data_IF_337675328354
#
_entry.id   IF_337675328354
#
_cell.length_a   1.000
_cell.length_b   1.000
_cell.length_c   1.000
_cell.angle_alpha   90.00
_cell.angle_beta   90.00
_cell.angle_gamma   90.00
#
_symmetry.space_group_name_H-M   'P 1'
#
loop_
_entity.id
_entity.type
_entity.pdbx_description
1 polymer ?
#
# COMPACT_ATOMS: atom_id res chain seq x y z
N UNK A 1 19.98 -5.47 14.80
CA UNK A 1 18.51 -5.91 15.26
C UNK A 1 17.45 -5.44 14.39
N UNK A 2 16.64 -5.64 14.06
CA UNK A 2 15.54 -4.58 13.02
C UNK A 2 14.98 -3.90 13.94
N UNK A 3 14.53 -2.33 13.39
CA UNK A 3 13.71 -1.79 14.32
C UNK A 3 12.49 -1.53 13.42
N UNK A 4 11.96 -2.70 14.29
CA UNK A 4 10.51 -2.47 13.80
C UNK A 4 9.78 -1.01 13.76
N UNK A 5 9.72 -0.34 15.39
CA UNK A 5 9.39 0.78 15.04
C UNK A 5 9.13 2.10 14.53
N UNK A 6 10.24 1.62 14.05
CA UNK A 6 10.28 3.10 12.33
C UNK A 6 8.99 3.01 11.70
N UNK A 7 7.77 1.95 11.16
CA UNK A 7 6.76 1.91 10.64
C UNK A 7 5.60 1.75 11.30
N UNK A 8 5.63 1.32 12.58
CA UNK A 8 4.50 1.42 13.57
C UNK A 8 3.07 2.29 13.19
N UNK A 9 3.81 3.27 13.22
CA UNK A 9 2.53 4.46 13.30
C UNK A 9 2.28 4.77 12.03
N UNK A 10 3.26 4.57 10.84
CA UNK A 10 2.15 4.04 9.17
C UNK A 10 1.22 3.28 9.24
N UNK A 11 1.74 1.92 9.90
CA UNK A 11 1.01 0.91 10.09
C UNK A 11 -0.54 0.97 10.63
N UNK A 12 -0.18 1.78 11.62
CA UNK A 12 -1.49 2.00 12.50
C UNK A 12 -2.57 2.84 11.73
N UNK A 13 -2.03 3.86 11.11
CA UNK A 13 -2.48 4.44 10.23
C UNK A 13 -2.85 4.06 9.03
N UNK A 14 -2.51 2.98 8.47
CA UNK A 14 -3.38 2.02 7.41
C UNK A 14 -4.48 1.18 7.89
N UNK A 15 -4.21 0.59 9.23
CA UNK A 15 -5.12 0.12 10.27
C UNK A 15 -6.21 0.53 10.31
N UNK A 16 -6.23 1.90 10.72
CA UNK A 16 -7.40 3.05 11.09
C UNK A 16 -7.89 3.03 9.91
N UNK A 17 -7.16 3.39 8.62
CA UNK A 17 -7.83 3.83 7.14
C UNK A 17 -9.16 2.48 7.05
N UNK A 18 -8.28 1.56 7.03
CA UNK A 18 -8.97 0.19 6.54
C UNK A 18 -10.65 -0.30 7.66
N UNK A 19 -10.82 0.62 8.28
CA UNK A 19 -12.15 0.75 9.19
C UNK A 19 -13.27 1.56 8.06
N UNK A 20 -12.34 2.23 7.04
CA UNK A 20 -13.40 2.51 5.91
C UNK A 20 -13.96 2.14 4.19
N UNK A 21 -12.85 0.57 4.34
CA UNK A 21 -13.30 0.27 3.40
C UNK A 21 -14.50 0.09 2.78
N UNK A 22 -15.13 -0.16 1.87
CA UNK A 22 -15.90 -0.69 0.79
C UNK A 22 -15.95 -1.63 0.62
N UNK A 23 -16.25 -3.09 1.40
CA UNK A 23 -16.14 -4.12 1.20
C UNK A 23 -17.15 -5.28 1.03
N UNK A 24 -18.78 -4.62 0.72
CA UNK A 24 -19.70 -5.13 0.94
C UNK A 24 -19.42 -7.16 0.67
N UNK A 25 -19.05 -7.12 -1.20
CA UNK A 25 -18.84 -8.65 -1.33
C UNK A 25 -18.04 -9.23 -0.26
N UNK A 26 -16.62 -8.94 -0.71
CA UNK A 26 -15.62 -9.92 -0.19
C UNK A 26 -15.72 -10.14 1.77
N UNK A 27 -15.86 -9.10 2.24
CA UNK A 27 -15.73 -8.55 3.48
C UNK A 27 -14.50 -8.35 3.92
N UNK A 28 -13.69 -8.41 3.01
CA UNK A 28 -12.13 -8.42 2.94
C UNK A 28 -11.88 -7.10 3.23
N UNK A 29 -11.19 -6.16 4.28
CA UNK A 29 -11.09 -4.73 4.15
C UNK A 29 -9.39 -4.73 4.55
N UNK A 30 -9.11 -3.78 3.42
CA UNK A 30 -7.96 -3.31 3.21
C UNK A 30 -7.55 -1.66 3.63
N UNK A 31 -6.73 -1.41 4.44
CA UNK A 31 -6.42 -0.43 4.59
C UNK A 31 -4.35 0.25 4.07
N UNK A 32 -4.26 1.21 3.49
CA UNK A 32 -3.10 1.84 3.00
C UNK A 32 -2.81 3.41 3.72
N UNK A 33 -1.43 3.22 4.05
CA UNK A 33 -1.14 4.56 4.47
C UNK A 33 0.20 4.99 3.32
N UNK A 34 0.33 5.68 2.78
CA UNK A 34 1.48 6.45 2.28
C UNK A 34 1.69 7.72 2.46
N UNK A 35 2.93 7.22 2.83
CA UNK A 35 4.21 8.66 2.99
C UNK A 35 4.73 9.08 2.06
N UNK A 36 4.44 10.64 2.12
CA UNK A 36 4.99 11.34 1.14
C UNK A 36 6.79 11.99 2.04
N UNK A 37 6.94 12.82 1.05
CA UNK A 37 8.50 12.71 1.28
C UNK A 37 8.43 14.18 2.15
N UNK A 38 7.21 15.17 2.41
CA UNK A 38 7.31 16.24 3.56
C UNK A 38 7.11 15.60 4.96
N UNK A 39 6.89 14.34 4.95
CA UNK A 39 6.52 13.54 5.89
C UNK A 39 4.77 12.96 6.30
N UNK A 40 4.29 14.16 5.66
CA UNK A 40 2.80 13.40 5.56
C UNK A 40 2.48 12.23 5.28
N UNK A 41 0.92 11.97 5.16
CA UNK A 41 0.72 10.81 5.22
C UNK A 41 -1.07 10.81 4.37
N UNK A 42 -0.85 10.21 3.16
CA UNK A 42 -2.29 9.83 2.50
C UNK A 42 -2.94 8.77 2.83
N UNK A 43 -3.75 8.39 3.04
CA UNK A 43 -4.47 7.04 3.23
C UNK A 43 -5.67 6.59 1.99
N UNK A 44 -5.80 4.62 1.82
CA UNK A 44 -6.42 4.92 0.63
C UNK A 44 -7.11 3.28 1.69
N UNK A 45 -8.45 2.90 1.04
CA UNK A 45 -8.92 1.75 1.13
C UNK A 45 -9.39 0.89 -0.21
N UNK A 46 -10.10 -0.35 -0.10
CA UNK A 46 -9.99 -0.60 -1.16
C UNK A 46 -11.92 -0.23 -0.92
N UNK A 47 -12.14 0.05 -2.33
CA UNK A 47 -13.36 0.21 -2.75
C UNK A 47 -14.10 -0.74 -3.84
N UNK A 48 -14.56 -1.70 -3.56
CA UNK A 48 -15.32 -2.91 -4.42
C UNK A 48 -16.56 -2.34 -5.02
N UNK A 49 -16.81 -2.73 -5.80
CA UNK A 49 -17.90 -2.88 -6.79
C UNK A 49 -18.40 -4.13 -7.62
N UNK A 50 -19.78 -4.29 -8.15
CA UNK A 50 -20.48 -5.16 -7.89
C UNK A 50 -19.87 -5.89 -9.52
N UNK A 51 -19.32 -5.04 -10.21
CA UNK A 51 -18.49 -5.14 -11.91
C UNK A 51 -17.65 -5.34 -10.66
N UNK A 52 -17.08 -6.63 -10.38
CA UNK A 52 -15.55 -6.96 -9.83
C UNK A 52 -14.78 -6.08 -10.67
N UNK A 53 -14.69 -6.45 -12.14
CA UNK A 53 -13.51 -6.29 -12.28
C UNK A 53 -13.23 -4.45 -11.85
N UNK A 54 -13.94 -3.47 -11.57
CA UNK A 54 -13.80 -1.84 -11.61
C UNK A 54 -13.49 -1.67 -9.86
N UNK A 55 -13.30 -2.86 -9.31
CA UNK A 55 -12.88 -2.56 -7.31
C UNK A 55 -11.54 -2.24 -7.69
N UNK A 56 -11.23 -1.60 -6.66
CA UNK A 56 -10.03 -0.86 -6.74
C UNK A 56 -9.19 -1.27 -5.34
N UNK A 57 -8.18 -1.50 -5.25
CA UNK A 57 -7.39 -1.80 -3.96
C UNK A 57 -7.05 -1.14 -3.10
N UNK A 58 -6.52 -0.95 -2.00
CA UNK A 58 -6.42 0.77 -1.04
C UNK A 58 -4.95 0.78 -1.52
N UNK A 59 -4.09 0.39 -1.94
CA UNK A 59 -2.68 0.99 -2.56
C UNK A 59 -2.66 1.83 -3.79
N UNK A 60 -3.79 1.92 -4.52
CA UNK A 60 -3.97 2.48 -5.47
C UNK A 60 -5.00 3.45 -5.07
N UNK A 61 -5.59 3.20 -4.36
CA UNK A 61 -6.55 4.48 -3.63
C UNK A 61 -5.83 5.43 -3.31
N UNK A 62 -4.68 5.01 -2.62
CA UNK A 62 -4.01 5.94 -2.16
C UNK A 62 -2.83 7.09 -2.55
N UNK A 63 -2.69 5.85 -4.06
CA UNK A 63 -1.60 6.56 -4.78
C UNK A 63 -2.28 7.55 -5.80
N UNK A 64 -3.84 7.09 -5.85
CA UNK A 64 -4.46 8.07 -7.15
C UNK A 64 -4.98 9.00 -5.91
N UNK A 65 -5.16 9.29 -5.13
CA UNK A 65 -5.41 10.44 -4.04
C UNK A 65 -4.15 10.99 -3.45
N UNK A 66 -3.48 10.72 -3.58
CA UNK A 66 -2.19 11.46 -3.57
C UNK A 66 -1.71 12.33 -5.06
N UNK A 67 -1.66 11.96 -6.10
CA UNK A 67 -1.78 12.13 -7.08
C UNK A 67 -2.01 13.09 -7.95
N UNK A 68 -3.99 13.18 -7.37
CA UNK A 68 -5.02 14.24 -7.38
C UNK A 68 -4.81 15.48 -6.65
N UNK A 69 -4.28 15.12 -5.39
CA UNK A 69 -4.10 16.34 -4.64
C UNK A 69 -2.00 17.16 -4.89
N UNK A 70 -1.77 16.60 -6.31
CA UNK A 70 -0.33 17.22 -6.88
C UNK A 70 0.68 17.02 -5.99
N UNK A 71 0.89 15.70 -5.43
CA UNK A 71 1.90 15.12 -4.65
C UNK A 71 2.22 13.57 -5.45
N UNK A 72 3.87 13.85 -5.57
CA UNK A 72 4.21 12.61 -6.21
C UNK A 72 5.34 11.64 -6.31
N UNK A 73 5.85 12.20 -4.79
CA UNK A 73 7.41 11.74 -4.59
C UNK A 73 6.91 11.19 -3.17
N UNK A 74 6.83 9.59 -3.03
CA UNK A 74 6.77 9.05 -2.18
C UNK A 74 7.33 8.04 -1.70
N UNK A 75 7.70 7.82 -0.14
CA UNK A 75 8.76 7.07 0.22
C UNK A 75 8.84 5.94 1.24
N UNK A 76 7.61 6.13 1.15
CA UNK A 76 6.61 4.59 1.95
C UNK A 76 5.58 4.16 2.22
N UNK A 77 5.46 3.17 1.83
CA UNK A 77 3.79 2.46 1.93
C UNK A 77 3.42 1.41 3.19
N UNK A 78 2.61 1.71 3.51
CA UNK A 78 2.28 0.40 4.49
C UNK A 78 1.14 -0.08 4.27
N UNK A 79 0.66 -1.64 3.87
CA UNK A 79 -0.43 -2.02 3.78
C UNK A 79 -1.44 -2.85 5.16
N UNK A 80 -2.44 -2.56 5.59
CA UNK A 80 -3.11 -3.58 6.09
C UNK A 80 -4.21 -4.36 5.65
N UNK A 81 -4.60 -5.70 6.72
CA UNK A 81 -5.46 -6.23 5.80
C UNK A 81 -5.95 -6.67 7.36
N UNK A 82 -6.98 -6.51 8.22
CA UNK A 82 -7.21 -6.90 9.66
C UNK A 82 -7.90 -8.29 9.35
N UNK A 83 -8.64 -8.66 8.25
CA UNK A 83 -9.46 -9.70 8.45
C UNK A 83 -8.52 -10.70 8.10
N UNK A 84 -7.68 -10.97 7.73
CA UNK A 84 -6.40 -11.92 7.54
C UNK A 84 -6.00 -12.31 9.03
N UNK A 85 -5.69 -13.64 9.01
CA UNK A 85 -4.56 -13.69 10.15
C UNK A 85 -3.16 -14.11 9.85
N UNK A 86 -3.09 -13.77 8.74
CA UNK A 86 -1.47 -13.48 7.60
C UNK A 86 -1.16 -12.79 7.18
N UNK A 87 0.24 -12.40 7.11
CA UNK A 87 0.40 -10.85 5.88
C UNK A 87 0.05 -11.04 4.90
N UNK A 88 -0.93 -10.39 3.91
CA UNK A 88 -1.32 -10.37 2.72
C UNK A 88 -0.55 -9.51 1.99
N UNK A 89 0.70 -9.50 1.00
CA UNK A 89 1.22 -8.65 0.31
C UNK A 89 0.10 -7.93 -0.94
N UNK A 90 1.15 -6.91 -1.40
CA UNK A 90 0.02 -6.29 -2.39
C UNK A 90 0.07 -6.89 -3.77
N UNK A 91 -1.46 -7.04 -4.41
CA UNK A 91 -1.71 -7.76 -5.51
C UNK A 91 -0.71 -7.26 -6.99
N UNK A 92 -0.60 -8.09 -8.14
CA UNK A 92 0.04 -7.86 -8.76
C UNK A 92 0.30 -6.30 -9.61
N UNK A 93 -1.52 -5.99 -9.61
CA UNK A 93 -1.57 -4.83 -10.32
C UNK A 93 -1.03 -3.69 -9.40
N UNK A 94 -1.13 -3.55 -7.71
CA UNK A 94 -0.58 -2.76 -7.04
C UNK A 94 0.58 -2.87 -7.41
N UNK A 95 1.44 -3.60 -6.92
CA UNK A 95 3.07 -3.61 -7.51
C UNK A 95 3.49 -2.94 -8.76
N UNK A 96 2.61 -3.28 -9.49
CA UNK A 96 3.35 -2.72 -10.83
C UNK A 96 3.00 -0.90 -10.46
N UNK A 97 1.87 -0.63 -10.07
CA UNK A 97 1.38 0.65 -9.90
C UNK A 97 2.27 1.67 -9.19
N UNK A 98 2.50 0.63 -7.84
CA UNK A 98 3.70 1.16 -6.62
C UNK A 98 5.41 1.04 -7.42
N UNK A 99 5.51 0.40 -8.32
CA UNK A 99 6.94 0.41 -9.07
C UNK A 99 7.28 1.88 -10.01
N UNK A 100 5.96 2.33 -10.21
CA UNK A 100 5.79 3.54 -11.13
C UNK A 100 6.31 4.81 -10.34
N UNK A 101 6.03 4.92 -9.15
CA UNK A 101 5.52 5.92 -7.93
C UNK A 101 6.83 5.67 -6.93
N UNK A 102 7.74 4.95 -6.96
CA UNK A 102 8.30 4.79 -5.63
C UNK A 102 9.85 3.93 -6.00
N UNK A 103 10.91 4.61 -5.16
CA UNK A 103 11.96 3.69 -5.54
C UNK A 103 12.27 2.44 -5.16
N UNK A 104 13.14 1.35 -5.66
CA UNK A 104 13.22 0.27 -5.91
C UNK A 104 13.79 -0.28 -4.31
N UNK A 105 14.04 0.56 -3.35
CA UNK A 105 15.02 0.65 -1.94
C UNK A 105 13.63 1.27 -0.65
N UNK A 106 12.68 2.08 -1.42
CA UNK A 106 11.51 1.98 -0.75
C UNK A 106 11.17 1.25 0.03
N UNK A 107 10.46 1.17 0.89
CA UNK A 107 9.81 0.56 2.21
C UNK A 107 8.51 0.13 2.13
N UNK A 108 8.35 -1.17 1.87
CA UNK A 108 6.84 -1.81 1.82
C UNK A 108 6.42 -2.49 3.38
N UNK A 109 5.37 -2.46 3.74
CA UNK A 109 5.18 -2.85 5.38
C UNK A 109 3.92 -3.08 4.83
N UNK A 110 3.77 -4.25 4.92
CA UNK A 110 2.22 -5.01 4.99
C UNK A 110 2.04 -6.36 5.60
N UNK A 111 0.67 -6.09 6.30
CA UNK A 111 0.36 -7.50 7.52
C UNK A 111 -1.14 -7.30 7.78
N UNK A 112 -1.42 -8.21 9.03
CA UNK A 112 -2.69 -8.32 9.17
C UNK A 112 -3.31 -7.72 10.87
N UNK A 113 -1.54 -7.66 11.24
CA UNK A 113 -1.70 -6.37 12.84
C UNK A 113 -0.35 -5.89 12.81
N UNK A 114 -0.09 -5.24 13.86
CA UNK A 114 1.26 -5.10 14.44
C UNK A 114 2.10 -6.15 14.42
N UNK A 115 1.70 -7.45 15.36
CA UNK A 115 3.00 -8.46 15.16
C UNK A 115 2.96 -9.29 13.70
N UNK A 116 2.38 -9.38 13.05
CA UNK A 116 2.13 -10.28 12.45
C UNK A 116 2.22 -9.53 10.80
N UNK A 117 3.45 -9.06 10.18
CA UNK A 117 3.71 -8.11 9.44
C UNK A 117 5.27 -8.65 8.88
N UNK A 118 5.07 -7.67 7.69
CA UNK A 118 6.45 -7.93 6.47
C UNK A 118 7.08 -7.09 6.39
N UNK A 119 8.27 -6.38 6.48
CA UNK A 119 9.12 -5.37 6.03
C UNK A 119 9.87 -5.55 5.25
N UNK A 120 9.71 -5.13 4.05
CA UNK A 120 10.60 -5.61 2.45
C UNK A 120 10.75 -4.25 1.83
N UNK A 121 10.49 -4.13 0.40
CA UNK A 121 11.07 -3.25 -0.51
C UNK A 121 10.37 -3.26 -1.80
N UNK A 122 10.28 -2.13 -2.60
CA UNK A 122 9.29 -1.71 -3.57
C UNK A 122 10.23 -2.78 -4.77
N UNK A 123 11.65 -2.99 -4.72
CA UNK A 123 12.16 -4.15 -5.17
C UNK A 123 12.04 -5.46 -4.76
N UNK A 124 11.71 -5.75 -3.64
CA UNK A 124 11.37 -6.89 -2.64
C UNK A 124 10.60 -7.80 -3.53
N UNK A 125 8.90 -6.89 -3.88
CA UNK A 125 7.80 -7.10 -3.96
C UNK A 125 7.83 -7.16 -5.61
N UNK A 126 8.28 -6.48 -5.96
CA UNK A 126 8.49 -6.77 -7.88
C UNK A 126 10.15 -6.65 -8.27
N UNK A 127 10.62 -7.61 -8.05
CA UNK A 127 11.93 -7.67 -8.60
C UNK A 127 12.47 -7.69 -10.08
N UNK A 128 11.65 -8.10 -11.04
CA UNK A 128 11.80 -8.15 -12.23
C UNK A 128 10.28 -6.96 -13.16
N UNK A 129 10.84 -6.35 -12.47
CA UNK A 129 9.34 -5.60 -13.23
C UNK A 129 10.00 -4.79 -15.30
N UNK A 130 9.14 -5.67 -15.95
CA UNK A 130 9.15 -5.67 -17.31
C UNK A 130 9.22 -4.35 -18.31
N UNK A 131 8.77 -3.10 -17.15
CA UNK A 131 8.39 -1.59 -17.89
C UNK A 131 9.67 -1.04 -17.39
N UNK A 132 10.51 -1.60 -16.31
CA UNK A 132 11.62 -0.67 -15.95
C UNK A 132 12.37 0.57 -16.48
N UNK A 133 12.58 0.00 -18.03
CA UNK A 133 13.49 0.92 -19.09
C UNK A 133 12.52 2.12 -19.32
N UNK A 134 11.37 2.25 -18.81
CA UNK A 134 10.33 3.19 -20.05
C UNK A 134 9.93 3.91 -18.65
N UNK A 135 10.63 4.10 -17.07
CA UNK A 135 10.66 4.77 -16.09
C UNK A 135 11.00 5.61 -15.99
N UNK A 136 10.71 6.90 -15.83
CA UNK A 136 11.28 8.01 -15.88
C UNK A 136 11.55 8.72 -14.60
N UNK A 137 12.41 8.22 -13.86
CA UNK A 137 12.67 8.79 -11.71
C UNK A 137 13.49 10.17 -12.45
#
# INVERSE_FOLDING_TARGET
MKDSSKYDHLFEQAMEAAKNAYAPYSHFRVGAALRLDDGSVVTGVNVENRSYGLTNCAERTAIFRAIAMGKKNFTAIAIATPDADYPVGPCGACRQVISEFMQPDAPVVFGSSAGNRIETTVGGVYPFDSLHELQQK
#
